data_IF_906902277100
#
_entry.id   IF_906902277100
#
_cell.length_a   1.000
_cell.length_b   1.000
_cell.length_c   1.000
_cell.angle_alpha   90.00
_cell.angle_beta   90.00
_cell.angle_gamma   90.00
#
_symmetry.space_group_name_H-M   'P 1'
#
loop_
_entity.id
_entity.type
_entity.pdbx_description
1 polymer ?
#
# COMPACT_ATOMS: atom_id res chain seq x y z
N UNK A 1 -10.48 63.62 64.17
CA UNK A 1 -11.04 63.01 62.84
C UNK A 1 -9.85 61.90 62.37
N UNK A 2 -10.04 60.80 62.18
CA UNK A 2 -9.10 59.19 61.93
C UNK A 2 -9.66 58.73 60.64
N UNK A 3 -8.81 59.16 59.77
CA UNK A 3 -9.20 58.47 58.34
C UNK A 3 -9.26 56.80 58.67
N UNK A 4 -9.78 56.23 58.12
CA UNK A 4 -10.23 54.94 57.72
C UNK A 4 -9.49 54.32 56.26
N UNK A 5 -8.92 53.83 56.27
CA UNK A 5 -8.42 53.84 54.48
C UNK A 5 -9.21 52.74 53.57
N UNK A 6 -9.91 52.94 52.56
CA UNK A 6 -10.84 52.17 51.79
C UNK A 6 -10.15 51.07 51.20
N UNK A 7 -10.50 50.14 51.45
CA UNK A 7 -9.79 48.57 50.72
C UNK A 7 -9.71 48.71 49.76
N UNK A 8 -8.76 48.46 48.66
CA UNK A 8 -8.85 47.93 47.37
C UNK A 8 -9.34 46.70 47.08
N UNK A 9 -9.98 46.48 45.44
CA UNK A 9 -11.02 45.86 44.72
C UNK A 9 -10.15 44.79 44.60
N UNK A 10 -10.34 43.62 45.00
CA UNK A 10 -9.74 42.42 44.89
C UNK A 10 -9.14 42.05 43.35
N UNK A 11 -7.76 41.89 43.00
CA UNK A 11 -7.66 41.63 42.09
C UNK A 11 -8.76 40.68 41.06
N UNK A 12 -8.79 40.99 39.68
CA UNK A 12 -9.56 40.06 38.97
C UNK A 12 -9.22 38.46 38.53
N UNK A 13 -10.03 37.75 39.18
CA UNK A 13 -9.39 36.68 38.75
C UNK A 13 -8.81 36.17 37.04
N UNK A 14 -7.41 35.78 37.08
CA UNK A 14 -7.42 35.74 35.69
C UNK A 14 -7.92 34.32 35.47
N UNK A 15 -8.73 34.63 34.54
CA UNK A 15 -9.14 33.05 34.17
C UNK A 15 -8.48 32.25 33.30
N UNK A 16 -7.90 31.31 34.09
CA UNK A 16 -6.84 30.19 33.27
C UNK A 16 -7.55 29.60 32.23
N UNK A 17 -7.46 30.06 30.85
CA UNK A 17 -8.23 29.32 29.43
C UNK A 17 -7.46 28.22 29.35
N UNK A 18 -7.72 27.01 30.53
CA UNK A 18 -6.94 25.49 30.31
C UNK A 18 -7.88 25.00 28.67
N UNK A 19 -6.69 24.58 28.35
CA UNK A 19 -7.36 23.64 26.97
C UNK A 19 -8.49 22.59 27.37
N UNK A 20 -8.79 22.27 28.76
CA UNK A 20 -9.62 21.64 29.01
C UNK A 20 -11.26 22.20 28.86
N UNK A 21 -11.45 23.46 28.52
CA UNK A 21 -12.52 24.19 28.13
C UNK A 21 -12.96 23.87 26.98
N UNK A 22 -11.97 23.50 26.41
CA UNK A 22 -12.28 23.35 24.87
C UNK A 22 -13.04 21.79 24.39
N UNK A 23 -14.11 21.83 23.86
CA UNK A 23 -15.16 20.57 23.30
C UNK A 23 -14.01 19.52 22.99
N UNK A 24 -14.18 18.08 23.24
CA UNK A 24 -13.47 17.38 22.44
C UNK A 24 -13.09 17.11 21.58
N UNK A 25 -14.68 17.22 20.82
CA UNK A 25 -14.82 17.20 19.25
C UNK A 25 -14.02 18.31 18.48
N UNK A 26 -13.98 19.59 18.78
CA UNK A 26 -13.70 20.72 18.45
C UNK A 26 -11.86 20.28 18.51
N UNK A 27 -10.71 19.91 19.63
CA UNK A 27 -10.19 19.45 19.43
C UNK A 27 -9.33 18.44 19.01
N UNK A 28 -10.13 17.37 18.50
CA UNK A 28 -10.37 16.20 17.27
C UNK A 28 -10.30 16.92 16.05
N UNK A 29 -11.12 18.31 16.07
CA UNK A 29 -10.95 18.50 14.19
C UNK A 29 -9.62 19.33 14.40
N UNK A 30 -9.19 20.51 15.62
CA UNK A 30 -7.56 20.90 15.06
C UNK A 30 -6.45 20.04 14.86
N UNK A 31 -6.46 18.82 16.01
CA UNK A 31 -5.61 17.77 15.65
C UNK A 31 -5.65 16.95 14.43
N UNK A 32 -6.96 16.90 13.83
CA UNK A 32 -6.87 16.39 12.52
C UNK A 32 -6.41 17.01 11.07
N UNK A 33 -5.91 18.34 11.47
CA UNK A 33 -5.69 19.23 10.35
C UNK A 33 -4.14 19.55 10.67
N UNK A 34 -3.40 18.48 11.48
CA UNK A 34 -1.98 18.57 12.10
C UNK A 34 -1.55 17.08 11.24
N UNK A 35 -0.48 17.14 10.81
CA UNK A 35 0.37 15.88 10.14
C UNK A 35 0.86 15.12 11.44
N UNK A 36 0.51 13.49 11.14
CA UNK A 36 0.14 12.32 11.88
C UNK A 36 1.78 12.25 12.38
N UNK A 37 2.76 12.72 12.00
CA UNK A 37 4.05 13.19 12.40
C UNK A 37 3.97 13.53 13.83
N UNK A 38 3.13 14.54 14.11
CA UNK A 38 3.45 15.31 15.23
C UNK A 38 2.60 14.62 16.11
N UNK A 39 1.90 13.32 16.02
CA UNK A 39 0.79 12.84 16.61
C UNK A 39 2.22 12.58 18.49
N UNK A 40 2.88 11.64 17.96
CA UNK A 40 3.81 11.14 18.89
C UNK A 40 4.09 12.44 19.93
N UNK A 41 4.62 13.63 19.41
CA UNK A 41 4.63 14.76 20.44
C UNK A 41 3.47 14.96 21.36
N UNK A 42 2.50 15.13 20.59
CA UNK A 42 1.37 15.77 20.87
C UNK A 42 0.80 15.01 21.77
N UNK A 43 0.78 13.43 22.25
CA UNK A 43 0.34 12.90 22.57
C UNK A 43 1.26 12.77 24.17
N UNK A 44 2.19 13.14 23.99
CA UNK A 44 2.94 13.74 25.31
C UNK A 44 2.79 15.18 25.66
N UNK A 45 1.99 16.25 25.35
CA UNK A 45 1.66 17.21 26.15
C UNK A 45 0.51 17.01 26.93
N UNK A 46 -0.19 16.14 26.95
CA UNK A 46 -1.58 16.08 27.60
C UNK A 46 -1.87 14.71 27.34
N UNK A 47 -2.68 14.07 28.88
CA UNK A 47 -3.47 12.80 28.92
C UNK A 47 -4.63 12.82 27.73
N UNK A 48 -5.59 14.22 27.40
CA UNK A 48 -6.44 14.07 26.69
C UNK A 48 -6.63 13.71 25.27
N UNK A 49 -5.07 14.56 24.62
CA UNK A 49 -4.47 14.66 23.87
C UNK A 49 -3.67 13.25 23.53
N UNK A 50 -3.61 12.14 24.18
CA UNK A 50 -3.35 10.85 24.08
C UNK A 50 -4.42 10.37 23.74
N UNK A 51 -5.50 10.50 24.70
CA UNK A 51 -6.77 9.74 25.02
C UNK A 51 -7.52 10.03 23.21
N UNK A 52 -7.68 11.39 22.78
CA UNK A 52 -8.02 11.30 21.47
C UNK A 52 -7.39 11.05 20.33
N UNK A 53 -5.92 10.99 20.39
CA UNK A 53 -5.18 10.87 19.39
C UNK A 53 -5.17 9.56 19.42
N UNK A 54 -6.14 8.66 20.81
CA UNK A 54 -5.70 7.52 20.38
C UNK A 54 -6.93 6.55 20.02
N UNK A 55 -8.18 7.69 19.61
CA UNK A 55 -9.19 6.96 19.51
C UNK A 55 -9.76 7.15 18.22
N UNK A 56 -10.68 6.47 17.47
CA UNK A 56 -10.87 6.29 16.19
C UNK A 56 -11.87 7.22 15.42
N UNK A 57 -11.53 8.33 16.45
CA UNK A 57 -12.45 9.61 16.14
C UNK A 57 -11.46 10.75 15.24
N UNK A 58 -10.28 10.35 15.57
CA UNK A 58 -9.15 11.41 14.91
C UNK A 58 -9.34 10.99 13.53
N UNK A 59 -9.16 9.80 12.99
CA UNK A 59 -9.08 9.10 11.58
C UNK A 59 -10.51 9.18 10.91
N UNK A 60 -11.69 9.23 11.53
CA UNK A 60 -12.88 9.23 11.05
C UNK A 60 -13.00 11.41 10.43
N UNK A 61 -12.31 11.86 11.39
CA UNK A 61 -12.33 13.67 11.18
C UNK A 61 -11.36 13.77 9.99
N UNK A 62 -10.74 13.35 10.21
CA UNK A 62 -9.36 13.45 9.41
C UNK A 62 -9.66 12.91 7.64
N UNK A 63 -10.80 11.49 7.93
CA UNK A 63 -11.16 11.36 6.22
C UNK A 63 -12.34 12.50 5.73
N UNK A 64 -13.12 12.55 6.79
CA UNK A 64 -14.07 13.79 6.63
C UNK A 64 -13.52 15.19 6.18
N UNK A 65 -11.99 16.02 6.58
CA UNK A 65 -11.72 16.95 6.04
C UNK A 65 -10.68 16.79 5.43
N UNK A 66 -10.17 15.30 4.52
CA UNK A 66 -9.70 15.39 3.48
C UNK A 66 -7.97 15.27 4.05
N UNK A 67 -7.19 15.34 5.14
CA UNK A 67 -6.28 15.37 5.34
C UNK A 67 -5.47 13.60 5.87
N UNK A 68 -6.09 12.74 5.25
CA UNK A 68 -5.57 11.77 5.78
C UNK A 68 -4.13 11.62 5.23
N UNK A 69 -3.25 10.97 5.93
CA UNK A 69 -1.41 10.62 5.44
C UNK A 69 -1.61 9.27 4.27
N UNK A 70 -0.87 9.47 3.64
CA UNK A 70 -0.58 8.50 2.98
C UNK A 70 0.66 8.08 3.22
N UNK A 71 0.43 6.55 3.79
CA UNK A 71 1.78 6.09 4.55
C UNK A 71 2.07 4.68 3.79
N UNK A 72 3.83 4.08 3.42
CA UNK A 72 4.06 3.23 2.97
C UNK A 72 4.34 1.75 3.81
N UNK A 73 3.65 1.06 3.85
CA UNK A 73 3.75 0.01 4.48
C UNK A 73 4.35 -1.63 3.69
N UNK A 74 5.49 -1.80 3.85
CA UNK A 74 6.20 -3.03 3.60
C UNK A 74 6.52 -4.15 4.57
N UNK A 75 5.85 -5.29 4.07
CA UNK A 75 6.04 -7.32 4.27
C UNK A 75 7.21 -7.70 4.03
N UNK A 76 7.97 -7.95 4.84
CA UNK A 76 9.36 -8.46 4.42
C UNK A 76 9.14 -10.43 5.16
N UNK A 77 9.25 -10.90 4.52
CA UNK A 77 9.69 -12.48 5.06
C UNK A 77 10.89 -12.80 5.51
N UNK A 78 11.42 -13.13 6.95
CA UNK A 78 12.63 -12.82 7.92
C UNK A 78 12.56 -14.52 7.89
N UNK A 79 13.97 -14.76 7.28
CA UNK A 79 14.35 -16.50 8.07
C UNK A 79 14.11 -16.28 9.75
N UNK A 80 13.99 -17.42 10.09
CA UNK A 80 13.76 -17.77 11.84
C UNK A 80 15.28 -18.44 11.96
N UNK A 81 16.04 -18.07 12.86
CA UNK A 81 17.00 -18.52 13.06
C UNK A 81 17.52 -19.92 13.63
N UNK A 82 16.12 -20.48 13.91
CA UNK A 82 16.87 -21.63 14.87
C UNK A 82 15.56 -22.98 13.31
N UNK A 83 14.79 -22.75 12.53
CA UNK A 83 14.11 -23.16 11.66
C UNK A 83 13.99 -22.76 10.47
N UNK A 84 14.06 -24.30 9.69
CA UNK A 84 13.55 -23.64 7.75
C UNK A 84 11.99 -22.60 7.91
N UNK A 85 11.85 -22.34 8.98
CA UNK A 85 10.23 -21.66 8.75
C UNK A 85 10.72 -20.13 8.66
N UNK A 86 9.61 -19.42 7.90
CA UNK A 86 9.68 -18.47 7.93
C UNK A 86 8.82 -17.25 8.59
N UNK A 87 9.14 -16.02 8.88
CA UNK A 87 7.97 -15.02 9.39
C UNK A 87 7.68 -13.59 8.63
N UNK A 88 6.83 -13.41 8.37
CA UNK A 88 6.14 -12.10 7.82
C UNK A 88 6.21 -11.14 8.98
N UNK A 89 6.78 -9.94 8.89
CA UNK A 89 6.89 -8.37 9.41
C UNK A 89 6.50 -7.57 8.87
N UNK A 90 5.24 -6.68 9.08
CA UNK A 90 5.44 -5.41 8.92
C UNK A 90 6.05 -4.45 9.49
N UNK A 91 6.27 -3.52 8.24
CA UNK A 91 6.89 -2.29 8.67
C UNK A 91 6.21 -0.70 8.07
N UNK A 92 6.45 -0.47 8.74
CA UNK A 92 6.01 1.28 8.23
C UNK A 92 7.30 1.74 7.49
N UNK A 93 7.42 2.27 6.18
CA UNK A 93 8.39 3.34 5.98
C UNK A 93 8.38 4.66 5.93
N UNK A 94 9.51 5.33 7.20
CA UNK A 94 9.10 6.28 7.73
C UNK A 94 10.69 7.06 7.92
N UNK A 95 10.69 8.35 8.20
CA UNK A 95 12.10 9.03 7.64
C UNK A 95 12.33 9.46 9.71
N UNK A 96 13.81 8.43 9.31
CA UNK A 96 14.56 9.08 10.65
C UNK A 96 15.99 9.64 9.89
N UNK A 97 16.42 10.67 11.06
CA UNK A 97 17.42 11.48 10.45
C UNK A 97 17.75 12.22 9.11
N UNK A 98 16.42 12.49 8.24
CA UNK A 98 16.08 12.37 7.10
C UNK A 98 16.58 11.63 5.94
N UNK A 99 16.60 10.08 6.02
CA UNK A 99 16.75 9.06 5.46
C UNK A 99 15.09 8.47 5.73
N UNK A 100 15.06 7.44 4.28
CA UNK A 100 13.64 6.13 4.55
C UNK A 100 14.56 5.23 5.25
N UNK A 101 13.62 4.66 6.21
CA UNK A 101 14.01 3.71 7.06
C UNK A 101 12.98 2.70 7.51
N UNK A 102 12.88 1.72 7.83
CA UNK A 102 11.79 0.69 8.26
C UNK A 102 11.75 0.70 9.92
N UNK A 103 10.37 0.81 9.81
CA UNK A 103 10.20 1.20 11.09
C UNK A 103 9.13 -0.27 11.81
N UNK A 104 9.48 -1.05 12.65
CA UNK A 104 8.38 -1.78 12.83
C UNK A 104 7.11 -1.59 13.17
N UNK A 105 6.15 -2.35 12.51
CA UNK A 105 4.85 -2.14 13.40
C UNK A 105 4.20 -3.03 14.17
N UNK A 106 4.57 -2.68 15.63
CA UNK A 106 4.18 -3.39 16.67
C UNK A 106 2.42 -3.37 16.81
N UNK A 107 2.54 -4.75 17.13
CA UNK A 107 0.70 -4.40 17.02
C UNK A 107 0.32 -4.76 18.79
N UNK A 108 -0.64 -4.75 19.31
CA UNK A 108 -0.97 -4.46 20.34
C UNK A 108 -2.09 -5.28 21.31
N UNK A 109 -2.28 -6.47 20.14
CA UNK A 109 -2.56 -7.66 20.58
C UNK A 109 -1.83 -8.83 20.77
N UNK A 110 -1.42 -9.25 21.97
CA UNK A 110 -0.91 -10.52 22.25
C UNK A 110 -0.91 -11.90 21.64
N UNK A 111 -2.45 -11.79 21.28
CA UNK A 111 -2.83 -13.21 20.45
C UNK A 111 -2.34 -13.05 18.85
N UNK A 112 -1.11 -13.63 19.19
CA UNK A 112 -0.63 -14.01 18.12
C UNK A 112 -0.02 -13.90 16.35
N UNK A 113 0.91 -13.34 16.41
CA UNK A 113 1.52 -12.77 15.20
C UNK A 113 0.92 -12.30 14.19
N UNK A 114 1.73 -11.25 13.07
CA UNK A 114 0.80 -11.62 11.56
C UNK A 114 1.00 -13.69 11.06
N UNK A 115 0.07 -13.83 10.94
CA UNK A 115 0.02 -15.46 10.85
C UNK A 115 1.00 -16.03 9.56
N UNK A 116 2.34 -16.09 9.91
CA UNK A 116 3.24 -16.79 8.86
C UNK A 116 2.66 -17.55 7.84
N UNK A 117 1.94 -16.73 7.18
CA UNK A 117 1.50 -17.48 5.33
C UNK A 117 2.21 -17.21 4.47
N UNK A 118 2.64 -17.89 4.05
CA UNK A 118 4.24 -17.86 3.07
C UNK A 118 3.16 -17.64 1.61
N UNK A 119 3.54 -16.67 0.97
CA UNK A 119 3.04 -16.35 -0.02
C UNK A 119 1.67 -16.39 -0.05
N UNK A 120 0.87 -15.59 0.76
CA UNK A 120 -0.40 -14.72 0.73
C UNK A 120 -0.19 -13.74 -0.21
N UNK A 121 -1.55 -13.38 -0.43
CA UNK A 121 -1.56 -11.92 -0.97
C UNK A 121 -2.14 -10.62 -0.02
N UNK A 122 -1.46 -9.45 -0.32
CA UNK A 122 -1.70 -8.49 0.52
C UNK A 122 -2.42 -7.17 -0.73
N UNK A 123 -3.76 -6.58 -0.21
CA UNK A 123 -3.54 -5.43 -0.71
C UNK A 123 -4.48 -4.50 0.30
N UNK A 124 -4.15 -3.32 0.15
CA UNK A 124 -4.47 -1.83 0.72
C UNK A 124 -6.08 -1.72 0.52
N UNK A 125 -6.83 -1.46 1.70
CA UNK A 125 -8.48 -0.95 0.99
C UNK A 125 -8.10 0.42 2.36
N UNK A 126 -8.25 1.50 1.93
CA UNK A 126 -8.42 2.57 2.82
C UNK A 126 -7.35 2.78 4.15
N UNK A 127 -7.60 2.52 5.15
CA UNK A 127 -6.96 2.41 6.25
C UNK A 127 -6.44 0.93 6.83
N UNK A 128 -6.92 0.06 6.10
CA UNK A 128 -6.63 -1.11 6.38
C UNK A 128 -5.72 -2.02 5.59
N UNK A 129 -5.18 -2.97 5.44
CA UNK A 129 -5.03 -3.54 5.38
C UNK A 129 -5.34 -5.41 5.60
N UNK A 130 -5.78 -6.50 3.58
CA UNK A 130 -6.13 -7.43 4.22
C UNK A 130 -4.99 -8.34 3.68
N UNK A 131 -4.65 -9.13 4.13
CA UNK A 131 -3.77 -10.26 4.32
C UNK A 131 -4.72 -11.59 3.60
N UNK A 132 -4.37 -12.15 2.56
CA UNK A 132 -5.56 -13.43 2.36
C UNK A 132 -4.79 -14.10 1.74
N UNK A 133 -5.32 -15.80 2.35
CA UNK A 133 -4.76 -16.83 1.67
C UNK A 133 -2.97 -17.26 2.35
N UNK A 134 -2.43 -17.95 1.36
CA UNK A 134 -1.13 -18.19 1.31
C UNK A 134 -0.90 -19.91 2.57
N UNK A 135 0.17 -20.09 2.88
CA UNK A 135 0.03 -21.12 3.79
C UNK A 135 1.34 -21.26 4.79
N UNK A 136 0.79 -22.14 5.86
CA UNK A 136 2.19 -22.21 6.90
C UNK A 136 3.60 -23.31 6.47
N UNK A 137 3.23 -23.73 4.88
CA UNK A 137 4.15 -24.37 4.43
C UNK A 137 4.27 -24.42 3.10
N UNK A 138 5.01 -25.31 2.02
CA UNK A 138 4.75 -25.10 0.82
C UNK A 138 3.95 -25.84 0.20
N UNK A 139 2.77 -27.09 0.90
CA UNK A 139 1.78 -27.79 0.76
C UNK A 139 1.02 -27.05 0.47
N UNK A 140 0.57 -26.78 1.93
CA UNK A 140 -0.76 -26.50 2.10
C UNK A 140 -1.43 -24.99 2.42
N UNK A 141 -2.44 -24.73 1.18
CA UNK A 141 -3.06 -23.92 1.34
C UNK A 141 -4.22 -23.32 2.33
N UNK A 142 -4.56 -21.98 2.48
CA UNK A 142 -5.57 -21.21 3.20
C UNK A 142 -6.83 -20.69 2.67
N UNK A 143 -7.35 -20.54 3.13
CA UNK A 143 -8.80 -19.67 3.12
C UNK A 143 -8.68 -18.97 4.11
N UNK A 144 -7.73 -18.49 4.97
CA UNK A 144 -8.18 -17.23 5.73
C UNK A 144 -7.73 -16.16 5.33
N UNK A 145 -8.75 -14.93 6.03
CA UNK A 145 -8.31 -13.74 5.89
C UNK A 145 -7.92 -12.85 7.16
N UNK A 146 -7.28 -11.90 6.87
CA UNK A 146 -6.54 -11.37 8.22
C UNK A 146 -6.42 -9.97 7.84
N UNK A 147 -7.02 -8.98 8.65
CA UNK A 147 -6.75 -7.81 8.44
C UNK A 147 -6.07 -6.58 9.18
N UNK A 148 -5.33 -5.94 8.59
CA UNK A 148 -4.27 -4.93 9.95
C UNK A 148 -5.23 -3.89 9.47
N UNK A 149 -5.58 -3.25 10.71
CA UNK A 149 -6.17 -2.02 10.96
C UNK A 149 -4.82 -1.11 11.38
N UNK A 150 -4.24 -0.08 10.26
CA UNK A 150 -3.31 0.44 10.23
C UNK A 150 -3.43 1.50 11.25
N UNK A 151 -3.98 2.17 11.87
CA UNK A 151 -4.79 3.09 12.51
C UNK A 151 -4.66 2.79 14.35
N UNK A 152 -5.12 1.55 14.95
CA UNK A 152 -5.32 1.17 16.02
C UNK A 152 -3.80 -0.17 15.85
N UNK A 153 -3.34 -0.59 14.67
CA UNK A 153 -2.22 -1.79 14.66
C UNK A 153 -2.43 -2.73 15.67
N UNK A 154 -4.07 -2.97 15.23
CA UNK A 154 -4.19 -4.14 15.61
C UNK A 154 -4.57 -5.19 14.34
N UNK A 155 -4.95 -6.47 14.56
CA UNK A 155 -5.06 -8.07 13.59
C UNK A 155 -6.16 -8.27 14.11
N UNK A 156 -7.63 -8.31 13.19
CA UNK A 156 -8.88 -9.19 13.27
C UNK A 156 -8.84 -10.44 11.80
N UNK A 157 -9.61 -11.25 12.76
CA UNK A 157 -10.43 -11.88 11.48
C UNK A 157 -11.00 -11.37 10.13
N UNK A 158 -11.49 -11.86 9.36
CA UNK A 158 -12.40 -11.76 8.16
C UNK A 158 -13.06 -12.48 7.85
N UNK A 159 -14.05 -12.68 7.71
CA UNK A 159 -14.82 -14.21 6.62
C UNK A 159 -13.65 -14.72 5.65
N UNK A 160 -13.76 -16.06 5.78
CA UNK A 160 -12.66 -16.69 5.38
C UNK A 160 -13.13 -16.71 3.88
N UNK A 161 -12.65 -17.26 3.00
CA UNK A 161 -12.65 -17.33 1.00
C UNK A 161 -13.23 -18.95 1.42
N UNK A 162 -14.22 -18.80 0.35
CA UNK A 162 -14.64 -20.45 0.19
C UNK A 162 -13.65 -21.40 -0.68
N UNK A 163 -12.46 -20.78 -1.53
CA UNK A 163 -11.60 -21.26 -2.05
C UNK A 163 -10.17 -21.66 -1.11
N UNK A 164 -9.76 -22.63 -0.62
CA UNK A 164 -7.93 -22.23 -0.22
C UNK A 164 -7.22 -21.70 -1.04
N UNK A 165 -6.53 -21.08 -0.90
CA UNK A 165 -5.43 -20.19 -2.21
C UNK A 165 -4.09 -19.89 -1.30
N UNK A 166 -3.10 -20.27 -2.93
CA UNK A 166 -1.41 -19.92 -2.25
C UNK A 166 -1.26 -19.37 -3.58
N UNK A 167 -0.30 -18.05 -3.66
CA UNK A 167 0.18 -17.62 -4.93
C UNK A 167 -1.02 -16.90 -5.25
N UNK A 168 -1.79 -16.30 -4.75
CA UNK A 168 -2.68 -15.70 -5.49
C UNK A 168 -2.86 -14.53 -5.77
N UNK A 169 -3.34 -13.61 -6.97
CA UNK A 169 -3.48 -11.80 -6.74
C UNK A 169 -4.44 -11.46 -6.26
N UNK A 170 -4.43 -10.06 -5.41
CA UNK A 170 -5.36 -9.36 -4.52
C UNK A 170 -5.71 -7.93 -5.48
N UNK A 171 -7.06 -7.65 -5.64
CA UNK A 171 -7.48 -6.07 -6.49
C UNK A 171 -7.80 -5.40 -5.42
N UNK A 172 -7.85 -4.38 -5.00
CA UNK A 172 -8.93 -3.60 -4.56
C UNK A 172 -10.04 -2.68 -5.87
N UNK A 173 -11.17 -2.76 -5.79
CA UNK A 173 -12.04 -2.16 -6.88
C UNK A 173 -13.38 -1.77 -6.07
N UNK A 174 -14.07 -0.65 -6.38
CA UNK A 174 -15.53 0.22 -5.87
C UNK A 174 -15.53 -0.84 -4.73
N UNK A 175 -14.80 -1.24 -3.46
CA UNK A 175 -15.30 -1.55 -2.38
C UNK A 175 -15.18 -3.29 -1.96
N UNK A 176 -14.98 -3.19 -2.89
CA UNK A 176 -14.52 -5.19 -3.50
C UNK A 176 -13.10 -5.47 -3.34
N UNK A 177 -12.63 -6.51 -2.90
CA UNK A 177 -11.46 -7.22 -3.21
C UNK A 177 -12.02 -8.20 -4.01
N UNK A 178 -10.99 -8.18 -5.13
CA UNK A 178 -11.41 -9.45 -6.03
C UNK A 178 -9.93 -10.30 -5.66
N UNK A 179 -9.73 -11.77 -5.91
CA UNK A 179 -8.76 -12.64 -5.41
C UNK A 179 -8.69 -13.60 -6.53
N UNK A 180 -7.55 -13.52 -7.22
CA UNK A 180 -7.51 -14.33 -8.77
C UNK A 180 -6.79 -15.70 -8.28
N UNK A 181 -6.47 -16.78 -8.96
CA UNK A 181 -5.64 -18.05 -9.23
C UNK A 181 -5.33 -18.33 -7.84
N UNK A 182 -4.10 -19.18 -7.20
CA UNK A 182 -3.52 -19.52 -6.16
C UNK A 182 -4.58 -20.87 -5.60
N UNK A 183 -5.69 -21.18 -6.60
CA UNK A 183 -6.02 -22.54 -6.17
C UNK A 183 -5.59 -24.38 -7.21
N UNK A 184 -6.14 -24.95 -6.97
CA UNK A 184 -6.11 -26.45 -7.78
C UNK A 184 -6.92 -25.76 -9.27
N UNK A 185 -6.42 -26.88 -10.00
CA UNK A 185 -6.97 -26.75 -11.17
C UNK A 185 -8.70 -27.13 -11.32
N UNK A 186 -9.18 -26.43 -11.07
CA UNK A 186 -10.78 -26.54 -11.08
C UNK A 186 -11.29 -24.90 -11.71
N UNK A 187 -12.37 -24.75 -13.01
CA UNK A 187 -12.68 -23.70 -13.81
C UNK A 187 -13.20 -22.57 -12.68
N UNK A 188 -14.19 -23.67 -12.07
CA UNK A 188 -15.63 -22.88 -10.88
C UNK A 188 -14.51 -22.17 -9.63
N UNK A 189 -13.34 -22.08 -9.81
CA UNK A 189 -12.52 -22.05 -8.75
C UNK A 189 -11.93 -20.68 -9.10
N UNK A 190 -11.59 -19.88 -10.03
CA UNK A 190 -10.48 -19.55 -10.34
C UNK A 190 -10.64 -17.99 -9.57
N UNK A 191 -11.24 -17.46 -9.58
CA UNK A 191 -11.43 -16.40 -8.27
C UNK A 191 -12.35 -16.32 -7.85
N UNK A 192 -12.14 -15.15 -6.62
CA UNK A 192 -13.40 -15.01 -5.43
C UNK A 192 -13.29 -13.33 -5.51
N UNK A 193 -14.62 -12.89 -5.51
CA UNK A 193 -15.06 -11.35 -4.63
C UNK A 193 -15.49 -11.34 -3.34
N UNK A 194 -14.69 -10.52 -2.75
CA UNK A 194 -15.21 -10.03 -1.39
C UNK A 194 -15.88 -8.75 -1.51
N UNK A 195 -17.00 -8.68 -0.88
CA UNK A 195 -17.95 -7.81 -0.93
C UNK A 195 -17.45 -7.17 0.42
N UNK A 196 -16.93 -5.93 0.46
CA UNK A 196 -16.59 -5.41 2.33
C UNK A 196 -17.89 -5.03 2.59
N UNK A 197 -18.97 -4.08 2.46
CA UNK A 197 -20.50 -4.09 2.87
C UNK A 197 -21.27 -4.97 3.52
N UNK A 198 -21.06 -6.37 2.63
CA UNK A 198 -21.76 -7.36 2.78
C UNK A 198 -21.07 -8.46 3.63
N UNK A 199 -20.00 -8.32 3.91
CA UNK A 199 -18.67 -9.10 4.26
C UNK A 199 -19.22 -10.61 3.84
N UNK A 200 -19.36 -10.74 2.14
CA UNK A 200 -19.75 -12.15 1.70
C UNK A 200 -18.66 -12.16 0.32
N UNK A 201 -18.12 -13.01 0.10
CA UNK A 201 -17.44 -14.43 -0.96
C UNK A 201 -18.44 -14.42 -1.85
N UNK A 202 -18.45 -14.07 -2.87
CA UNK A 202 -18.77 -14.31 -4.22
C UNK A 202 -17.82 -15.07 -5.45
N UNK A 203 -17.80 -16.31 -5.94
CA UNK A 203 -17.48 -16.64 -6.84
C UNK A 203 -16.99 -15.36 -7.73
N UNK A 204 -15.59 -15.54 -8.54
CA UNK A 204 -15.10 -14.66 -9.45
C UNK A 204 -15.08 -15.69 -11.06
N UNK A 205 -15.81 -15.53 -12.08
CA UNK A 205 -15.85 -16.11 -13.00
C UNK A 205 -14.38 -16.36 -13.71
N UNK A 206 -13.90 -17.09 -14.32
CA UNK A 206 -12.80 -17.16 -15.24
C UNK A 206 -12.82 -16.35 -16.38
N UNK A 207 -11.96 -15.81 -16.74
CA UNK A 207 -12.02 -14.68 -18.35
C UNK A 207 -12.22 -16.19 -19.52
N UNK A 208 -12.10 -15.82 -20.54
CA UNK A 208 -12.29 -16.84 -21.65
C UNK A 208 -11.10 -17.60 -22.21
N UNK A 209 -10.20 -17.41 -21.44
CA UNK A 209 -8.15 -17.96 -21.58
C UNK A 209 -8.08 -18.86 -20.33
N UNK A 210 -7.32 -19.61 -21.94
CA UNK A 210 -6.74 -20.99 -20.15
C UNK A 210 -5.47 -20.68 -19.90
N UNK A 211 -4.58 -19.37 -19.73
CA UNK A 211 -3.53 -19.25 -18.94
C UNK A 211 -3.46 -18.07 -17.97
N UNK A 212 -2.14 -18.45 -17.32
CA UNK A 212 -1.88 -17.44 -15.76
C UNK A 212 -1.96 -15.75 -16.46
N UNK A 213 -3.58 -15.22 -15.48
CA UNK A 213 -3.61 -13.90 -15.98
C UNK A 213 -2.66 -13.18 -15.00
N UNK A 214 -1.71 -12.27 -15.07
CA UNK A 214 -1.62 -11.10 -14.55
C UNK A 214 -2.74 -10.09 -14.83
N UNK A 215 -3.64 -9.58 -13.48
CA UNK A 215 -4.38 -8.25 -13.43
C UNK A 215 -4.22 -7.32 -13.17
N UNK A 216 -4.28 -5.96 -13.74
CA UNK A 216 -4.38 -4.40 -12.72
C UNK A 216 -5.90 -4.00 -12.74
N UNK A 217 -6.07 -3.46 -12.17
CA UNK A 217 -7.14 -2.35 -11.43
C UNK A 217 -6.82 -0.88 -12.83
N UNK A 218 -7.29 -0.43 -13.89
CA UNK A 218 -7.46 0.63 -14.37
C UNK A 218 -9.12 1.29 -14.73
N UNK A 219 -8.62 2.34 -14.82
CA UNK A 219 -10.32 3.27 -15.47
C UNK A 219 -11.28 2.25 -14.71
N UNK A 220 -11.27 1.81 -12.99
CA UNK A 220 -12.31 1.60 -12.85
C UNK A 220 -13.18 0.19 -13.24
N UNK A 221 -11.91 -0.71 -14.10
CA UNK A 221 -12.07 -2.22 -13.93
C UNK A 221 -11.74 -3.21 -13.76
N UNK A 222 -11.11 -4.31 -14.00
CA UNK A 222 -10.01 -5.26 -13.70
C UNK A 222 -9.96 -5.85 -14.62
N UNK A 223 -8.89 -5.71 -15.46
CA UNK A 223 -8.21 -6.04 -16.43
C UNK A 223 -7.20 -7.24 -15.97
N UNK A 224 -7.51 -7.96 -16.71
CA UNK A 224 -6.63 -9.70 -16.99
C UNK A 224 -5.92 -9.70 -18.58
N UNK A 225 -4.48 -10.00 -18.40
CA UNK A 225 -3.35 -9.51 -19.25
C UNK A 225 -3.12 -11.48 -19.31
N UNK A 226 -3.18 -11.89 -20.95
CA UNK A 226 -2.38 -12.87 -21.19
C UNK A 226 -1.26 -12.85 -21.76
N UNK A 227 -0.32 -13.88 -21.29
CA UNK A 227 1.16 -13.37 -21.31
C UNK A 227 1.52 -14.04 -23.52
N UNK A 228 0.39 -14.76 -23.88
CA UNK A 228 0.90 -15.03 -25.30
C UNK A 228 0.00 -14.76 -26.38
N UNK A 229 -1.40 -14.42 -26.18
CA UNK A 229 -1.85 -14.32 -27.35
C UNK A 229 -2.56 -12.43 -27.23
N UNK A 230 -1.99 -11.70 -26.83
CA UNK A 230 -2.28 -10.10 -26.53
C UNK A 230 -3.94 -9.67 -26.34
N UNK A 231 -5.06 -10.98 -26.03
CA UNK A 231 -5.84 -10.50 -25.88
C UNK A 231 -6.25 -10.26 -24.34
N UNK A 232 -6.70 -9.40 -24.23
CA UNK A 232 -7.10 -8.52 -22.51
C UNK A 232 -8.50 -8.71 -22.55
N UNK A 233 -8.71 -9.18 -21.57
CA UNK A 233 -10.10 -9.14 -21.04
C UNK A 233 -10.63 -7.96 -20.09
N UNK A 234 -11.57 -7.29 -20.09
CA UNK A 234 -11.69 -6.03 -18.82
C UNK A 234 -13.10 -7.18 -18.05
N UNK A 235 -13.01 -7.12 -16.86
CA UNK A 235 -14.43 -7.44 -15.88
C UNK A 235 -15.01 -6.15 -15.65
N UNK A 236 -16.03 -6.63 -16.23
CA UNK A 236 -16.94 -5.18 -15.30
C UNK A 236 -18.22 -5.93 -14.43
N UNK A 237 -17.49 -4.73 -13.57
CA UNK A 237 -18.17 -5.20 -11.78
C UNK A 237 -19.94 -5.48 -12.03
N UNK A 238 -20.35 -4.23 -12.83
CA UNK A 238 -21.90 -4.38 -12.85
C UNK A 238 -22.78 -5.26 -13.81
N UNK A 239 -22.26 -6.37 -14.71
CA UNK A 239 -22.51 -7.15 -15.90
C UNK A 239 -21.84 -8.60 -14.88
N UNK A 240 -21.24 -8.43 -14.26
CA UNK A 240 -20.61 -9.49 -13.76
C UNK A 240 -20.00 -10.36 -14.85
N UNK A 241 -19.58 -10.11 -15.71
CA UNK A 241 -18.87 -10.73 -17.14
C UNK A 241 -17.31 -9.68 -17.02
N UNK A 242 -16.72 -11.19 -18.07
CA UNK A 242 -15.35 -10.70 -18.74
C UNK A 242 -16.05 -10.28 -20.21
N UNK A 243 -15.13 -8.94 -20.46
CA UNK A 243 -15.62 -8.61 -21.97
C UNK A 243 -14.11 -8.64 -22.62
N UNK A 244 -14.21 -9.23 -23.75
CA UNK A 244 -12.65 -9.03 -24.30
C UNK A 244 -12.01 -7.39 -24.98
N UNK A 245 -11.30 -6.84 -24.48
CA UNK A 245 -11.19 -5.80 -24.94
C UNK A 245 -9.54 -5.77 -25.37
N UNK A 246 -9.67 -4.93 -27.18
CA UNK A 246 -8.34 -4.73 -27.57
C UNK A 246 -7.66 -3.45 -26.74
N UNK A 247 -7.88 -3.02 -25.64
CA UNK A 247 -7.14 -1.97 -25.32
C UNK A 247 -5.92 -1.92 -24.31
N UNK A 248 -5.38 -0.96 -24.36
CA UNK A 248 -4.01 -1.16 -24.33
C UNK A 248 -2.99 -1.12 -25.92
N UNK A 249 -3.73 -0.82 -26.66
CA UNK A 249 -2.66 -0.86 -27.99
C UNK A 249 -1.28 -0.37 -28.09
N UNK A 250 0.04 -1.12 -27.77
CA UNK A 250 1.09 -1.12 -27.84
C UNK A 250 1.97 -0.51 -26.76
N UNK A 251 0.75 -1.31 -25.72
CA UNK A 251 1.65 -1.47 -24.26
C UNK A 251 2.84 -2.64 -24.72
N UNK A 252 3.80 -2.85 -24.35
CA UNK A 252 4.48 -3.79 -24.69
C UNK A 252 4.35 -5.21 -23.90
N UNK A 253 4.94 -6.43 -24.04
CA UNK A 253 4.50 -7.48 -23.15
C UNK A 253 4.92 -7.29 -21.33
N UNK A 254 3.77 -7.51 -20.59
CA UNK A 254 3.96 -7.45 -19.18
C UNK A 254 4.87 -8.47 -18.42
N UNK A 255 6.40 -8.29 -18.58
CA UNK A 255 6.80 -9.45 -17.75
C UNK A 255 7.41 -9.07 -16.01
N UNK A 256 7.39 -7.84 -16.42
CA UNK A 256 8.03 -7.23 -14.97
C UNK A 256 6.73 -6.92 -14.31
N UNK A 257 7.13 -5.75 -12.87
CA UNK A 257 6.12 -5.14 -11.82
C UNK A 257 5.42 -4.15 -12.36
N UNK A 258 4.13 -3.82 -12.23
CA UNK A 258 3.18 -2.73 -12.69
C UNK A 258 2.33 -1.90 -11.75
N UNK A 259 2.53 -0.50 -12.30
CA UNK A 259 1.75 0.42 -10.99
C UNK A 259 0.53 1.53 -12.08
N UNK A 260 -0.44 1.51 -11.40
CA UNK A 260 -1.17 2.61 -12.17
C UNK A 260 -0.88 3.75 -11.05
N UNK A 261 -0.89 5.39 -11.68
CA UNK A 261 -0.99 6.07 -11.20
C UNK A 261 -1.99 7.17 -12.14
N UNK A 262 -3.14 7.66 -11.40
CA UNK A 262 -4.42 8.34 -12.19
C UNK A 262 -4.83 7.50 -13.39
N UNK A 263 -4.10 7.99 -14.67
CA UNK A 263 -4.52 7.32 -16.06
C UNK A 263 -3.53 6.45 -16.78
N UNK A 264 -1.98 6.79 -16.06
CA UNK A 264 -0.99 6.06 -16.53
C UNK A 264 -0.41 4.77 -15.78
N UNK A 265 -0.02 4.09 -16.57
CA UNK A 265 0.76 3.02 -16.77
C UNK A 265 1.99 2.84 -16.60
N UNK A 266 2.75 2.38 -15.42
CA UNK A 266 4.19 2.48 -14.75
C UNK A 266 4.97 0.72 -15.12
N UNK A 267 5.78 0.24 -15.48
CA UNK A 267 6.07 -0.66 -15.88
C UNK A 267 7.74 -0.48 -15.88
N UNK A 268 8.58 -2.25 -15.31
CA UNK A 268 9.41 -2.01 -15.87
C UNK A 268 9.83 -3.19 -16.90
N UNK A 269 10.76 -2.45 -18.39
CA UNK A 269 10.84 -3.29 -19.67
C UNK A 269 12.37 -2.61 -20.42
N UNK A 270 12.69 -3.79 -20.20
CA UNK A 270 14.34 -3.57 -20.93
C UNK A 270 15.22 -3.14 -19.99
N UNK A 271 15.14 -3.35 -18.63
CA UNK A 271 15.85 -2.45 -17.63
C UNK A 271 15.46 -0.89 -17.11
N UNK A 272 14.94 -0.53 -18.38
CA UNK A 272 14.17 0.76 -18.17
C UNK A 272 12.64 0.76 -17.41
N UNK A 273 12.42 1.83 -16.54
CA UNK A 273 11.42 2.73 -16.18
C UNK A 273 10.91 3.39 -17.19
N UNK A 274 9.55 2.68 -17.43
CA UNK A 274 8.31 3.15 -18.96
C UNK A 274 7.39 3.54 -17.91
N UNK A 275 6.33 3.98 -19.05
CA UNK A 275 5.24 4.72 -18.89
C UNK A 275 4.75 4.29 -19.98
N UNK A 276 3.05 4.24 -19.86
CA UNK A 276 2.01 3.78 -20.93
C UNK A 276 0.89 4.85 -20.66
N UNK A 277 -0.04 5.82 -21.36
CA UNK A 277 -1.45 5.93 -21.21
C UNK A 277 -2.28 5.78 -22.66
N UNK A 278 -3.20 4.72 -21.84
CA UNK A 278 -3.96 4.23 -22.99
C UNK A 278 -5.02 5.17 -23.68
N UNK A 279 -5.23 6.34 -23.10
CA UNK A 279 -5.65 7.38 -23.94
C UNK A 279 -4.76 8.26 -24.67
N UNK A 280 -4.07 7.92 -24.60
CA UNK A 280 -2.77 9.46 -25.82
C UNK A 280 -2.79 8.55 -26.83
N UNK A 281 -2.96 9.34 -28.34
CA UNK A 281 -3.21 8.56 -29.38
C UNK A 281 -1.91 8.44 -30.05
N UNK A 282 -0.83 8.41 -29.28
CA UNK A 282 0.65 8.19 -29.65
C UNK A 282 1.02 6.60 -29.92
N UNK A 283 -0.02 5.71 -28.52
CA UNK A 283 -0.15 4.77 -28.58
C UNK A 283 1.09 3.61 -28.35
N UNK A 284 2.36 4.12 -27.44
CA UNK A 284 3.75 3.10 -27.58
C UNK A 284 4.15 4.17 -26.14
N UNK A 285 4.35 2.62 -25.28
CA UNK A 285 5.45 2.37 -24.11
C UNK A 285 6.51 3.52 -24.30
N UNK A 286 6.44 4.63 -23.39
CA UNK A 286 7.86 5.33 -23.20
C UNK A 286 8.89 5.22 -22.13
N UNK A 287 10.26 5.72 -22.24
CA UNK A 287 10.53 5.63 -21.00
C UNK A 287 10.23 7.11 -20.26
N UNK A 288 10.39 6.90 -18.68
CA UNK A 288 11.01 7.84 -18.08
C UNK A 288 11.86 8.70 -17.99
N UNK A 289 11.85 9.85 -18.45
CA UNK A 289 13.12 10.99 -18.30
C UNK A 289 13.79 10.88 -16.90
N UNK A 290 14.67 11.33 -16.70
CA UNK A 290 15.36 11.79 -15.44
C UNK A 290 15.59 10.77 -14.36
N UNK A 291 15.88 9.68 -14.86
CA UNK A 291 15.59 8.22 -13.74
C UNK A 291 17.40 8.12 -13.53
N UNK A 292 18.41 8.95 -13.54
CA UNK A 292 20.13 8.31 -14.14
C UNK A 292 20.30 8.03 -12.51
N UNK A 293 19.97 9.06 -11.40
CA UNK A 293 20.66 8.41 -10.31
C UNK A 293 20.17 6.89 -10.03
N UNK A 294 18.53 7.04 -10.21
CA UNK A 294 18.09 5.13 -9.96
C UNK A 294 19.14 4.13 -10.69
N UNK A 295 19.31 4.44 -11.84
CA UNK A 295 20.15 3.63 -12.91
C UNK A 295 21.95 3.43 -12.21
N UNK A 296 22.38 4.28 -12.06
CA UNK A 296 23.53 4.46 -11.18
C UNK A 296 23.48 3.76 -10.25
N UNK A 297 22.80 3.60 -9.49
CA UNK A 297 23.06 2.98 -7.68
C UNK A 297 22.40 1.40 -7.93
N UNK A 298 21.64 0.63 -9.39
CA UNK A 298 22.03 -0.81 -9.51
C UNK A 298 22.96 -1.06 -10.06
N UNK A 299 23.42 -2.31 -9.04
CA UNK A 299 24.30 -3.26 -9.34
C UNK A 299 23.69 -4.22 -10.64
N UNK A 300 24.95 -4.90 -11.64
CA UNK A 300 24.26 -6.27 -12.51
C UNK A 300 23.00 -6.67 -12.34
N UNK A 301 23.40 -7.43 -11.35
CA UNK A 301 22.31 -8.30 -10.24
C UNK A 301 21.06 -7.78 -9.73
N UNK A 302 20.77 -6.77 -10.53
CA UNK A 302 19.21 -6.29 -9.70
C UNK A 302 18.29 -6.90 -10.23
N UNK A 303 17.02 -6.78 -9.58
CA UNK A 303 16.00 -7.28 -9.70
C UNK A 303 14.60 -6.34 -9.50
N UNK A 304 13.91 -5.58 -10.14
CA UNK A 304 12.73 -4.70 -9.17
C UNK A 304 11.43 -5.85 -9.50
N UNK A 305 11.27 -5.42 -7.79
CA UNK A 305 10.16 -6.34 -7.23
C UNK A 305 8.91 -5.65 -7.26
N UNK A 306 8.92 -4.43 -6.71
CA UNK A 306 7.78 -3.83 -7.13
C UNK A 306 7.70 -2.22 -7.14
N UNK A 307 6.35 -1.63 -8.09
CA UNK A 307 6.05 -0.66 -8.13
C UNK A 307 4.83 -0.20 -7.48
N UNK A 308 4.99 0.89 -6.82
CA UNK A 308 3.89 1.32 -6.20
C UNK A 308 3.28 2.87 -6.46
N UNK A 309 1.68 3.19 -6.11
CA UNK A 309 1.43 4.03 -6.20
C UNK A 309 1.65 4.77 -4.37
N UNK A 310 2.21 6.32 -4.64
CA UNK A 310 2.14 6.85 -3.13
C UNK A 310 1.91 8.12 -2.86
N UNK A 311 0.67 8.51 -3.21
CA UNK A 311 -0.14 9.64 -3.25
C UNK A 311 0.59 10.43 -4.22
N UNK A 312 -0.02 9.82 -5.28
CA UNK A 312 0.33 10.14 -6.85
C UNK A 312 2.16 10.29 -7.19
N UNK A 313 3.14 9.79 -6.16
CA UNK A 313 4.52 9.65 -6.51
C UNK A 313 4.53 8.08 -6.97
N UNK A 314 5.57 7.74 -7.70
CA UNK A 314 5.89 6.55 -8.12
C UNK A 314 6.95 5.85 -6.98
N UNK A 315 6.91 4.65 -6.60
CA UNK A 315 7.67 4.39 -5.71
C UNK A 315 8.21 3.00 -6.11
N UNK A 316 9.77 2.93 -6.37
CA UNK A 316 10.23 1.91 -6.60
C UNK A 316 10.79 1.32 -5.80
N UNK A 317 10.74 -0.51 -5.76
CA UNK A 317 11.53 -1.30 -4.71
C UNK A 317 12.29 -2.23 -5.35
N UNK A 318 13.33 -2.07 -5.36
CA UNK A 318 14.38 -3.24 -5.54
C UNK A 318 15.50 -4.08 -5.27
N UNK A 319 15.78 -4.91 -5.61
CA UNK A 319 16.86 -5.27 -4.55
C UNK A 319 18.40 -5.99 -5.35
N UNK A 320 19.45 -6.40 -4.72
CA UNK A 320 20.56 -6.83 -5.34
C UNK A 320 20.88 -7.81 -4.74
N UNK A 321 21.57 -8.50 -5.44
CA UNK A 321 22.35 -9.89 -5.30
C UNK A 321 23.39 -9.59 -5.39
N UNK A 322 24.50 -10.05 -4.42
CA UNK A 322 25.77 -10.31 -4.79
C UNK A 322 26.09 -11.90 -3.34
N UNK A 323 26.21 -12.93 -4.09
CA UNK A 323 26.38 -14.42 -3.94
C UNK A 323 25.04 -14.56 -2.69
N UNK A 324 25.34 -15.07 -1.73
CA UNK A 324 24.46 -15.39 -0.51
C UNK A 324 23.93 -13.41 0.45
N UNK A 325 24.34 -12.78 -0.19
CA UNK A 325 23.58 -11.48 0.81
C UNK A 325 22.80 -10.89 -0.21
N UNK A 326 21.82 -9.80 0.02
CA UNK A 326 20.76 -9.08 -0.77
C UNK A 326 20.74 -7.75 -0.11
N UNK A 327 20.80 -6.64 -0.83
CA UNK A 327 20.96 -5.17 -0.38
C UNK A 327 18.91 -4.51 -1.07
N UNK A 328 18.27 -4.13 0.04
CA UNK A 328 16.83 -3.60 -0.75
C UNK A 328 17.13 -2.35 -0.52
N UNK A 329 16.75 -1.47 -1.44
CA UNK A 329 16.46 -0.28 -2.21
C UNK A 329 15.03 0.16 -2.15
N UNK A 330 14.57 1.67 -1.94
CA UNK A 330 13.58 1.99 -1.87
C UNK A 330 14.11 3.77 -3.07
N UNK A 331 13.39 4.01 -4.20
CA UNK A 331 13.08 5.42 -4.52
C UNK A 331 11.81 5.74 -4.72
N UNK A 332 11.91 6.95 -4.53
CA UNK A 332 10.80 7.90 -4.41
C UNK A 332 10.86 8.85 -5.48
N UNK A 333 9.99 8.77 -6.42
CA UNK A 333 9.84 9.62 -7.56
C UNK A 333 8.26 10.56 -7.76
N UNK A 334 9.14 11.92 -7.77
CA UNK A 334 7.67 12.47 -8.39
C UNK A 334 7.67 12.90 -9.79
N UNK A 335 6.48 12.41 -10.47
CA UNK A 335 6.24 12.45 -11.97
C UNK A 335 6.01 14.11 -12.45
N UNK A 336 6.28 14.69 -13.21
CA UNK A 336 5.92 15.67 -13.93
C UNK A 336 5.21 15.34 -15.04
N UNK A 337 4.42 15.06 -15.61
CA UNK A 337 4.62 15.36 -18.02
C UNK A 337 4.35 16.85 -18.24
N UNK A 338 5.01 16.75 -19.32
CA UNK A 338 5.63 17.49 -20.40
C UNK A 338 5.45 17.80 -21.50
N UNK A 339 4.40 18.37 -22.19
CA UNK A 339 3.76 18.33 -23.72
C UNK A 339 4.99 19.22 -23.99
N UNK A 340 5.69 18.44 -25.07
CA UNK A 340 6.69 19.03 -25.73
C UNK A 340 6.06 19.44 -27.77
N UNK A 341 6.95 19.76 -28.22
CA UNK A 341 6.26 19.77 -29.66
C UNK A 341 6.43 18.40 -30.87
N UNK A 342 7.48 16.94 -29.80
CA UNK A 342 7.66 16.10 -30.42
C UNK A 342 6.53 14.95 -29.03
N UNK A 343 5.14 15.78 -28.76
CA UNK A 343 4.76 14.66 -28.21
C UNK A 343 4.34 14.47 -26.82
N UNK A 344 4.08 14.05 -25.30
CA UNK A 344 4.03 14.12 -24.55
C UNK A 344 5.32 13.46 -23.58
N UNK A 345 5.94 13.75 -22.57
CA UNK A 345 6.98 13.16 -22.33
C UNK A 345 6.62 12.86 -20.47
N UNK A 346 7.16 12.02 -20.24
CA UNK A 346 6.95 11.90 -18.57
C UNK A 346 8.37 12.03 -18.01
N UNK A 347 8.57 12.99 -16.98
CA UNK A 347 9.77 13.39 -16.58
C UNK A 347 9.81 12.73 -14.76
N UNK A 348 10.63 12.24 -14.58
CA UNK A 348 10.79 11.73 -12.97
C UNK A 348 11.93 12.37 -12.23
N UNK A 349 11.30 12.87 -11.33
CA UNK A 349 12.77 13.81 -9.91
C UNK A 349 12.58 12.50 -9.16
N UNK A 350 13.72 12.41 -8.99
CA UNK A 350 14.34 11.44 -7.43
C UNK A 350 14.46 11.93 -6.36
N UNK A 351 13.29 12.33 -5.71
CA UNK A 351 12.98 12.77 -4.66
C UNK A 351 13.99 12.32 -3.33
N UNK A 352 13.98 10.79 -3.73
CA UNK A 352 15.05 9.59 -2.56
C UNK A 352 15.11 8.85 -3.11
N UNK A 353 16.47 8.04 -2.69
CA UNK A 353 17.03 6.76 -3.33
C UNK A 353 17.56 6.15 -2.23
N UNK A 354 17.18 5.49 -1.27
CA UNK A 354 17.79 5.61 0.15
C UNK A 354 17.79 3.52 0.03
N UNK A 355 18.71 3.00 0.79
CA UNK A 355 19.42 1.95 0.87
C UNK A 355 18.54 1.13 2.13
N UNK A 356 17.34 0.35 2.20
CA UNK A 356 16.41 0.73 2.91
C UNK A 356 17.25 -1.25 4.25
N UNK A 357 17.74 -2.03 3.35
CA UNK A 357 18.42 -2.80 4.22
C UNK A 357 19.59 -3.12 3.38
N UNK A 358 21.11 -3.57 4.34
CA UNK A 358 22.12 -3.24 3.76
C UNK A 358 22.45 -4.76 4.24
N UNK A 359 23.00 -5.75 3.40
CA UNK A 359 23.31 -6.90 3.32
C UNK A 359 23.11 -7.91 4.11
N UNK A 360 21.77 -7.80 3.83
CA UNK A 360 20.92 -9.02 4.56
C UNK A 360 20.90 -10.82 4.25
N UNK A 361 20.89 -11.75 4.33
CA UNK A 361 20.74 -13.04 4.23
C UNK A 361 19.70 -13.10 2.71
N UNK A 362 19.72 -14.24 1.79
CA UNK A 362 19.40 -13.89 0.60
C UNK A 362 17.76 -14.56 0.53
N UNK A 363 17.69 -15.11 1.72
CA UNK A 363 16.51 -15.94 2.04
C UNK A 363 14.98 -14.55 2.46
N UNK A 364 15.41 -13.23 3.43
CA UNK A 364 15.13 -12.11 3.03
C UNK A 364 14.44 -11.74 1.52
N UNK A 365 13.31 -11.85 1.74
CA UNK A 365 11.98 -11.55 1.00
C UNK A 365 11.15 -10.59 0.80
N UNK A 366 10.86 -9.55 0.31
CA UNK A 366 9.70 -8.71 -0.19
C UNK A 366 8.21 -9.27 -0.26
N UNK A 367 7.58 -9.21 0.84
CA UNK A 367 6.48 -10.21 0.16
C UNK A 367 5.40 -9.15 -0.45
N UNK A 368 5.16 -7.61 0.30
CA UNK A 368 4.45 -6.45 -0.12
C UNK A 368 5.01 -5.39 -0.05
N UNK A 369 4.54 -4.54 -0.61
CA UNK A 369 4.62 -2.84 -0.35
C UNK A 369 3.33 -2.24 -0.88
N UNK A 370 2.47 -1.74 -0.17
CA UNK A 370 1.47 -1.11 -0.12
C UNK A 370 1.17 0.06 0.50
N UNK A 371 0.63 1.42 -0.38
CA UNK A 371 0.54 2.76 0.11
C UNK A 371 -1.22 2.49 1.20
N UNK A 372 -1.52 2.99 2.13
CA UNK A 372 -2.13 3.07 2.63
C UNK A 372 -2.65 4.62 3.16
N UNK A 373 -3.94 4.83 2.86
CA UNK A 373 -4.64 6.04 3.65
C UNK A 373 -4.90 5.83 5.37
N UNK A 374 -4.18 6.37 5.93
CA UNK A 374 -4.44 6.75 7.64
C UNK A 374 -4.62 8.27 8.07
#
# INVERSE_FOLDING_TARGET
>A
MANNPIAAPPPAKKRKTSLSSIPDDVIVNVLARISISHYRSLCLVSKNFYSLLSSPDIYFARSLIGTTDVHLYVCLRLPTPSSTSHHHRWFNLGYRQGQLSLVPVRTLSSSSYSPDRLNSTSVAVHSEIYQIGGGSNEEKRTRAVRVLDCRSRTWRPAPDMKVARKHARSYFLDDKIYVTGGCTRREENWGEVFDIKTQKWKPLPKPPSDHDHKGVVYGGRLYAFTSMNNNNYAYEPKEERWVQEAGFVGLGPITGPLCVIGNEIFSEHDRKYTWYNPRNGNGKQQVIDGLNDVYKKRANNYRTIQLVNHGGKLVIIWNETRRKRKRLWCAVISLEERSTPLGTRMRGKVERCDLLLDSVHKSYMLSSCLSVLV
#
